data_IF_189419488539
#
_entry.id   IF_189419488539
#
_cell.length_a   1.000
_cell.length_b   1.000
_cell.length_c   1.000
_cell.angle_alpha   90.00
_cell.angle_beta   90.00
_cell.angle_gamma   90.00
#
_symmetry.space_group_name_H-M   'P 1'
#
loop_
_entity.id
_entity.type
_entity.pdbx_description
1 polymer ?
#
# COMPACT_ATOMS: atom_id res chain seq x y z
N UNK A 1 -4.26 12.52 14.90
CA UNK A 1 -2.63 11.71 15.13
C UNK A 1 -2.93 11.33 13.42
N UNK A 2 -2.31 11.94 12.64
CA UNK A 2 -1.58 11.63 11.40
C UNK A 2 -1.06 9.73 11.31
N UNK A 3 -1.70 8.93 10.51
CA UNK A 3 -1.33 7.60 9.97
C UNK A 3 -0.26 7.56 9.05
N UNK A 4 1.25 8.48 9.25
CA UNK A 4 1.97 8.25 8.78
C UNK A 4 3.32 7.70 9.60
N UNK A 5 3.89 6.67 9.19
CA UNK A 5 4.76 5.77 10.13
C UNK A 5 6.33 6.04 9.52
N UNK A 6 6.42 6.46 8.50
CA UNK A 6 7.77 6.78 7.98
C UNK A 6 8.61 8.41 8.25
N UNK A 7 8.04 9.30 9.69
CA UNK A 7 8.65 10.27 9.24
C UNK A 7 10.35 10.94 9.75
N UNK A 8 10.93 9.22 9.62
CA UNK A 8 12.83 9.47 9.97
C UNK A 8 13.25 9.23 8.71
N UNK A 9 12.76 8.53 7.60
CA UNK A 9 13.21 8.50 6.52
C UNK A 9 13.67 10.00 5.88
N UNK A 10 15.56 9.90 5.36
CA UNK A 10 15.53 11.40 4.76
C UNK A 10 15.27 11.82 3.87
N UNK A 11 15.09 10.48 2.53
CA UNK A 11 14.91 10.43 1.41
C UNK A 11 13.73 9.69 0.90
N UNK A 12 12.94 10.51 0.03
CA UNK A 12 11.89 9.72 -0.81
C UNK A 12 12.38 9.16 -2.09
N UNK A 13 12.23 8.04 -2.39
CA UNK A 13 12.72 7.92 -4.50
C UNK A 13 11.41 7.39 -4.82
N UNK A 14 10.96 7.45 -5.59
CA UNK A 14 9.29 7.76 -6.95
C UNK A 14 9.76 7.15 -8.10
N UNK A 15 9.58 6.13 -8.32
CA UNK A 15 9.89 5.38 -10.29
C UNK A 15 8.78 5.37 -10.33
N UNK A 16 9.19 5.92 -11.43
CA UNK A 16 7.91 6.75 -12.70
C UNK A 16 8.53 6.30 -13.68
N UNK A 17 7.55 4.88 -14.74
CA UNK A 17 7.79 4.71 -15.75
C UNK A 17 6.74 5.39 -16.41
N UNK A 18 6.91 6.06 -17.65
CA UNK A 18 6.06 6.54 -18.33
C UNK A 18 6.39 5.67 -19.70
N UNK A 19 5.44 6.26 -20.63
CA UNK A 19 4.76 5.24 -22.30
C UNK A 19 3.92 6.07 -23.24
N UNK A 20 4.32 6.07 -24.33
CA UNK A 20 2.89 6.95 -24.57
C UNK A 20 2.05 5.84 -25.47
N UNK A 21 2.72 5.63 -26.38
CA UNK A 21 1.99 4.00 -26.94
C UNK A 21 2.59 3.00 -27.02
N UNK A 22 1.63 1.66 -27.20
CA UNK A 22 2.83 0.67 -27.42
C UNK A 22 2.66 -0.64 -26.15
N UNK A 23 3.28 -1.58 -25.95
CA UNK A 23 3.31 -2.29 -25.17
C UNK A 23 4.06 -1.94 -23.77
N UNK A 24 3.09 -1.95 -22.88
CA UNK A 24 2.96 -1.79 -21.34
C UNK A 24 4.40 -2.54 -20.50
N UNK A 25 4.79 -4.04 -21.07
CA UNK A 25 5.38 -5.09 -19.98
C UNK A 25 6.56 -4.54 -20.09
N UNK A 26 7.53 -4.03 -21.04
CA UNK A 26 8.81 -3.67 -20.78
C UNK A 26 9.05 -2.54 -20.12
N UNK A 27 8.13 -1.58 -19.85
CA UNK A 27 8.09 -0.47 -18.85
C UNK A 27 7.59 -0.88 -18.06
N UNK A 28 6.91 -2.05 -17.29
CA UNK A 28 6.33 -1.96 -16.14
C UNK A 28 7.52 -3.11 -15.66
N UNK A 29 8.34 -3.86 -15.82
CA UNK A 29 9.37 -5.16 -16.40
C UNK A 29 10.31 -4.25 -15.23
N UNK A 30 10.89 -3.36 -16.48
CA UNK A 30 11.86 -2.15 -15.91
C UNK A 30 11.82 -1.77 -14.41
N UNK A 31 10.79 -1.12 -14.21
CA UNK A 31 9.88 -0.11 -12.50
C UNK A 31 10.06 -1.28 -11.83
N UNK A 32 9.50 -2.46 -11.98
CA UNK A 32 9.70 -3.86 -10.90
C UNK A 32 11.21 -4.16 -10.52
N UNK A 33 11.99 -4.23 -11.72
CA UNK A 33 13.04 -4.54 -11.17
C UNK A 33 14.25 -3.38 -10.69
N UNK A 34 13.71 -2.47 -10.82
CA UNK A 34 14.41 -1.20 -10.06
C UNK A 34 14.10 -1.19 -9.01
N UNK A 35 12.93 -1.56 -8.61
CA UNK A 35 12.64 -1.40 -7.12
C UNK A 35 13.17 -2.48 -6.33
N UNK A 36 12.97 -3.75 -6.60
CA UNK A 36 13.57 -4.98 -6.12
C UNK A 36 15.42 -5.17 -6.38
N UNK A 37 15.69 -3.93 -6.90
CA UNK A 37 17.48 -4.05 -6.86
C UNK A 37 17.75 -2.88 -5.73
N UNK A 38 16.54 -1.63 -5.72
CA UNK A 38 16.95 -0.51 -4.67
C UNK A 38 16.36 -1.08 -3.39
N UNK A 39 15.74 -1.88 -3.20
CA UNK A 39 14.84 -2.21 -2.16
C UNK A 39 15.62 -2.28 -0.43
N UNK A 40 16.49 -3.43 -1.12
CA UNK A 40 17.55 -3.96 0.21
C UNK A 40 18.35 -2.72 0.72
N UNK A 41 18.85 -1.26 0.15
CA UNK A 41 19.23 -0.04 0.16
C UNK A 41 18.04 0.60 0.83
N UNK A 42 16.67 0.13 1.15
CA UNK A 42 15.68 1.50 1.65
C UNK A 42 15.36 1.22 2.91
N UNK A 43 15.10 2.33 3.62
CA UNK A 43 14.66 1.75 5.25
C UNK A 43 13.66 0.82 5.43
N UNK A 44 13.22 0.41 4.23
CA UNK A 44 12.20 -0.69 4.54
C UNK A 44 10.65 -0.37 4.17
N UNK A 45 10.26 0.56 4.56
CA UNK A 45 8.82 1.91 4.15
C UNK A 45 8.97 2.35 2.65
N UNK A 46 7.33 0.99 2.51
CA UNK A 46 6.71 1.60 1.78
C UNK A 46 5.81 2.90 1.69
N UNK A 47 5.57 3.58 0.35
CA UNK A 47 4.63 4.46 0.76
C UNK A 47 3.38 4.35 0.06
N UNK A 48 2.44 4.60 1.16
CA UNK A 48 1.08 4.03 0.27
C UNK A 48 0.23 4.07 -0.60
N UNK A 49 0.90 5.17 -1.00
CA UNK A 49 0.22 5.89 -2.34
C UNK A 49 1.27 5.48 -3.66
N UNK A 50 1.91 4.83 -3.30
CA UNK A 50 2.88 3.75 -4.59
C UNK A 50 2.28 2.54 -4.69
N UNK A 51 1.52 2.19 -4.06
CA UNK A 51 0.97 0.90 -4.06
C UNK A 51 0.11 1.07 -5.08
N UNK A 52 0.55 0.10 -6.15
CA UNK A 52 -0.90 0.25 -7.48
C UNK A 52 -1.51 -1.35 -7.21
N UNK A 53 -1.78 -1.89 -7.62
CA UNK A 53 -2.39 -3.39 -7.32
C UNK A 53 -1.55 -4.47 -7.06
N UNK A 54 -0.56 -4.50 -5.60
CA UNK A 54 0.15 -4.91 -5.06
C UNK A 54 -0.45 -6.39 -4.28
N UNK A 55 -1.39 -6.05 -3.70
CA UNK A 55 -2.06 -7.29 -3.09
C UNK A 55 -2.43 -6.41 -1.57
N UNK A 56 -2.90 -7.53 -1.09
CA UNK A 56 -3.42 -7.30 0.65
C UNK A 56 -2.47 -7.14 1.90
N UNK A 57 -1.38 -7.92 1.01
CA UNK A 57 -0.14 -8.00 1.87
C UNK A 57 0.75 -6.59 2.22
N UNK A 58 0.78 -6.11 1.10
CA UNK A 58 1.81 -5.05 0.97
C UNK A 58 0.70 -3.34 1.57
N UNK A 59 -0.39 -3.81 2.02
CA UNK A 59 -1.14 -3.03 2.62
C UNK A 59 -0.59 -2.87 4.34
N UNK A 60 -0.97 -3.90 4.65
CA UNK A 60 -0.46 -4.90 6.55
C UNK A 60 0.79 -3.91 6.51
N UNK A 61 1.72 -4.34 5.25
CA UNK A 61 3.15 -3.71 5.86
C UNK A 61 3.21 -2.32 5.60
N UNK A 62 2.75 -1.59 5.17
CA UNK A 62 2.74 -0.15 4.65
C UNK A 62 2.32 0.92 5.91
N UNK A 63 1.15 -0.16 6.64
CA UNK A 63 0.08 0.74 7.91
C UNK A 63 0.97 0.07 8.80
N UNK A 64 1.69 -0.84 9.29
CA UNK A 64 1.92 -1.75 10.13
C UNK A 64 0.92 -2.62 10.65
N UNK A 65 0.72 -3.27 11.76
CA UNK A 65 0.01 -3.96 12.35
C UNK A 65 -0.90 -3.15 13.02
N UNK A 66 -0.26 -2.04 14.48
CA UNK A 66 -1.08 -1.60 15.25
C UNK A 66 -1.80 -0.59 14.49
N UNK A 67 -1.65 -0.15 13.38
CA UNK A 67 -2.23 1.19 12.80
C UNK A 67 -3.13 0.38 11.95
N UNK A 68 -2.68 -0.31 11.09
CA UNK A 68 -3.66 -1.74 10.26
C UNK A 68 -5.34 -2.43 11.34
N UNK A 69 -5.20 -3.13 12.56
CA UNK A 69 -5.90 -3.80 13.55
C UNK A 69 -6.93 -2.22 13.96
N UNK A 70 -6.32 -0.95 13.69
CA UNK A 70 -7.18 0.65 14.29
C UNK A 70 -7.84 0.33 12.98
N UNK A 71 -7.55 0.59 11.99
CA UNK A 71 -8.36 0.76 10.51
C UNK A 71 -9.18 0.21 10.58
N UNK A 72 -9.42 -1.36 10.64
CA UNK A 72 -10.13 -2.52 10.62
C UNK A 72 -11.30 -2.13 11.34
N UNK A 73 -10.88 -1.90 12.34
CA UNK A 73 -12.01 -1.16 14.06
C UNK A 73 -12.82 -0.21 13.25
N UNK A 74 -12.48 0.95 12.48
CA UNK A 74 -12.61 1.95 12.19
C UNK A 74 -13.55 1.45 11.03
N UNK A 75 -12.89 0.71 10.11
CA UNK A 75 -13.75 0.31 8.65
C UNK A 75 -15.46 -0.49 9.22
N UNK A 76 -14.93 -1.47 10.28
CA UNK A 76 -16.31 -1.93 11.31
C UNK A 76 -17.47 -1.31 11.33
N UNK A 77 -16.92 -0.30 12.08
CA UNK A 77 -17.85 0.73 12.61
C UNK A 77 -18.60 1.86 11.29
N UNK A 78 -17.79 2.21 10.42
CA UNK A 78 -18.17 3.57 9.56
C UNK A 78 -18.25 2.57 8.24
N UNK A 79 -17.73 1.54 7.38
CA UNK A 79 -17.56 1.21 6.12
C UNK A 79 -17.96 -0.68 6.55
N UNK A 80 -19.16 -1.32 7.45
CA UNK A 80 -19.12 -2.87 7.65
C UNK A 80 -19.62 -3.29 6.42
N UNK A 81 -20.04 -3.29 5.29
CA UNK A 81 -20.43 -3.55 4.25
C UNK A 81 -19.28 -3.44 2.91
N UNK A 82 -17.84 -2.83 3.28
CA UNK A 82 -17.00 -2.82 2.62
C UNK A 82 -17.28 -2.00 1.33
N UNK A 83 -18.55 -1.16 1.45
CA UNK A 83 -18.84 -0.48 -0.20
C UNK A 83 -17.74 0.26 -0.64
N UNK A 84 -16.26 1.61 0.29
CA UNK A 84 -15.45 1.50 0.13
C UNK A 84 -14.21 1.21 -0.46
N UNK A 85 -14.51 0.08 -1.67
CA UNK A 85 -13.49 -0.93 -1.66
C UNK A 85 -12.22 -0.73 -2.94
N UNK A 86 -12.33 0.58 -3.63
CA UNK A 86 -11.94 0.70 -4.65
C UNK A 86 -10.37 1.35 -4.26
N UNK A 87 -10.06 1.06 -3.20
CA UNK A 87 -8.75 1.80 -2.87
C UNK A 87 -7.97 0.84 -2.18
N UNK A 88 -6.24 1.34 -1.28
CA UNK A 88 -5.79 0.12 -0.99
C UNK A 88 -6.64 -0.37 0.29
N UNK A 89 -7.53 -1.23 0.31
CA UNK A 89 -8.48 -1.60 0.93
C UNK A 89 -8.02 -2.52 2.24
N UNK A 90 -8.83 -2.04 3.26
CA UNK A 90 -8.49 -2.29 4.71
C UNK A 90 -10.01 -3.04 4.75
N UNK A 91 -10.03 -3.95 4.76
CA UNK A 91 -11.77 -5.17 5.19
C UNK A 91 -11.97 -4.59 6.33
N UNK A 92 -13.36 -4.77 6.81
CA UNK A 92 -14.21 -4.56 8.23
C UNK A 92 -13.22 -5.89 8.60
N UNK A 93 -13.50 -5.79 10.13
CA UNK A 93 -13.69 -7.28 10.98
C UNK A 93 -15.20 -7.80 10.66
N UNK A 94 -14.73 -9.70 11.11
CA UNK A 94 -16.18 -9.99 10.50
C UNK A 94 -17.10 -9.93 11.56
N UNK A 95 -18.10 -9.63 11.20
CA UNK A 95 -19.26 -9.49 12.41
C UNK A 95 -19.57 -10.85 13.02
N UNK A 96 -19.35 -11.10 14.67
CA UNK A 96 -20.30 -12.40 15.24
C UNK A 96 -20.94 -12.61 14.55
N UNK A 97 -21.58 -13.12 14.15
CA UNK A 97 -22.53 -13.88 13.55
C UNK A 97 -23.26 -14.43 14.87
N UNK A 98 -24.80 -13.75 14.72
CA UNK A 98 -26.05 -14.08 15.89
C UNK A 98 -26.28 -15.12 15.84
#
# INVERSE_FOLDING_TARGET
MAAYTHRAARYLININSRWEQGRSEPHIAWARRFWAELHPFSAGGVYVDFLGREGRERVLEAYGPATYERLTALKGRYDPDNFFRVNQNVPPSPRPVR
#
